data_IF_360377868124
#
_entry.id   IF_360377868124
#
_cell.length_a   1.000
_cell.length_b   1.000
_cell.length_c   1.000
_cell.angle_alpha   90.00
_cell.angle_beta   90.00
_cell.angle_gamma   90.00
#
_symmetry.space_group_name_H-M   'P 1'
#
loop_
_entity.id
_entity.type
_entity.pdbx_description
1 polymer ?
#
# COMPACT_ATOMS: atom_id res chain seq x y z
N UNK A 1 55.83 31.86 -10.58
CA UNK A 1 55.20 30.58 -10.86
C UNK A 1 53.95 30.66 -9.47
N UNK A 2 52.61 31.38 -10.13
CA UNK A 2 51.84 31.50 -9.02
C UNK A 2 51.38 29.60 -8.57
N UNK A 3 50.77 29.61 -7.11
CA UNK A 3 50.63 28.45 -6.79
C UNK A 3 48.98 28.32 -6.83
N UNK A 4 48.90 27.83 -8.00
CA UNK A 4 46.91 27.51 -8.12
C UNK A 4 47.43 27.12 -6.96
N UNK A 5 46.21 27.03 -5.86
CA UNK A 5 46.06 26.55 -4.45
C UNK A 5 44.68 25.35 -5.14
N UNK A 6 44.88 24.37 -5.06
CA UNK A 6 44.42 23.14 -5.33
C UNK A 6 42.85 23.26 -4.56
N UNK A 7 41.41 23.36 -5.21
CA UNK A 7 40.26 23.68 -4.82
C UNK A 7 39.83 22.61 -4.07
N UNK A 8 40.29 21.71 -4.17
CA UNK A 8 40.37 20.16 -3.31
C UNK A 8 40.34 20.79 -1.79
N UNK A 9 41.41 21.56 -1.05
CA UNK A 9 41.62 21.95 -0.32
C UNK A 9 40.58 23.19 0.51
N UNK A 10 39.83 23.72 -0.24
CA UNK A 10 38.49 24.60 0.37
C UNK A 10 37.49 23.76 1.14
N UNK A 11 37.61 22.55 1.41
CA UNK A 11 36.99 22.01 1.33
C UNK A 11 35.48 21.90 2.63
N UNK A 12 36.43 22.12 3.90
CA UNK A 12 35.92 23.02 4.93
C UNK A 12 34.38 23.89 4.70
N UNK A 13 35.21 24.73 4.22
CA UNK A 13 34.59 26.02 4.30
C UNK A 13 32.74 25.84 3.36
N UNK A 14 32.66 25.20 2.79
CA UNK A 14 31.96 24.82 1.28
C UNK A 14 30.99 23.56 1.47
N UNK A 15 31.45 23.17 3.05
CA UNK A 15 30.36 21.52 3.62
C UNK A 15 29.09 21.63 3.47
N UNK A 16 28.53 23.20 3.86
CA UNK A 16 27.18 23.08 4.16
C UNK A 16 26.23 23.59 2.83
N UNK A 17 26.78 24.31 1.96
CA UNK A 17 26.57 24.83 0.67
C UNK A 17 26.50 23.04 -0.01
N UNK A 18 27.39 22.11 0.22
CA UNK A 18 27.44 21.07 -0.50
C UNK A 18 26.54 20.65 -0.47
N UNK A 19 26.25 19.99 0.37
CA UNK A 19 25.08 19.09 0.96
C UNK A 19 23.47 19.61 0.52
N UNK A 20 23.30 21.15 1.03
CA UNK A 20 22.43 21.51 0.49
C UNK A 20 22.15 21.19 -0.86
N UNK A 21 23.03 21.69 -1.84
CA UNK A 21 22.90 21.63 -3.32
C UNK A 21 22.71 19.94 -4.02
N UNK A 22 23.54 19.37 -3.23
CA UNK A 22 23.26 17.98 -3.15
C UNK A 22 21.79 17.28 -2.78
N UNK A 23 21.45 17.33 -1.78
CA UNK A 23 20.11 17.45 -1.17
C UNK A 23 18.98 17.87 -2.44
N UNK A 24 19.49 19.41 -2.77
CA UNK A 24 18.47 19.50 -4.02
C UNK A 24 18.27 18.68 -4.77
N UNK A 25 19.41 18.34 -5.74
CA UNK A 25 19.88 17.39 -6.62
C UNK A 25 19.13 16.09 -6.04
N UNK A 26 19.30 15.48 -5.44
CA UNK A 26 18.74 14.23 -5.07
C UNK A 26 17.53 14.35 -5.31
N UNK A 27 16.85 15.72 -4.44
CA UNK A 27 15.28 15.55 -4.16
C UNK A 27 15.07 15.79 -5.76
N UNK A 28 15.46 16.74 -6.71
CA UNK A 28 15.18 16.46 -8.34
C UNK A 28 14.76 15.20 -8.93
N UNK A 29 16.00 14.42 -8.76
CA UNK A 29 15.94 13.08 -9.07
C UNK A 29 14.93 12.19 -8.50
N UNK A 30 14.63 12.08 -7.05
CA UNK A 30 13.47 11.25 -6.78
C UNK A 30 12.58 11.45 -6.96
N UNK A 31 12.00 12.66 -6.44
CA UNK A 31 10.53 13.33 -6.71
C UNK A 31 10.24 13.94 -8.04
N UNK A 32 10.96 14.76 -8.73
CA UNK A 32 10.38 15.08 -10.00
C UNK A 32 11.31 14.32 -11.18
N UNK A 33 11.80 12.99 -11.15
CA UNK A 33 12.13 12.10 -12.24
C UNK A 33 12.96 13.00 -13.41
N UNK A 34 13.84 14.52 -12.15
CA UNK A 34 14.64 14.93 -13.52
C UNK A 34 16.27 14.22 -13.85
N UNK A 35 16.12 14.08 -15.61
CA UNK A 35 17.44 13.77 -16.39
C UNK A 35 18.52 13.85 -16.27
N UNK A 36 19.03 15.40 -15.68
CA UNK A 36 20.23 16.34 -15.53
C UNK A 36 20.70 16.08 -14.14
N UNK A 37 19.71 15.62 -13.13
CA UNK A 37 20.23 15.50 -11.73
C UNK A 37 20.60 13.93 -11.58
N UNK A 38 19.97 13.16 -12.37
CA UNK A 38 20.60 11.25 -12.87
C UNK A 38 22.11 11.32 -13.31
N UNK A 39 21.96 11.84 -14.36
CA UNK A 39 22.95 12.39 -14.88
C UNK A 39 24.45 12.67 -13.80
N UNK A 40 24.44 13.75 -12.84
CA UNK A 40 25.27 13.87 -11.47
C UNK A 40 25.79 12.52 -10.62
N UNK A 41 24.39 12.63 -10.29
CA UNK A 41 24.00 10.76 -9.74
C UNK A 41 24.92 9.40 -10.16
N UNK A 42 24.85 9.77 -11.20
CA UNK A 42 25.00 8.55 -12.46
C UNK A 42 26.96 8.76 -12.50
N UNK A 43 27.53 9.98 -12.32
CA UNK A 43 28.44 10.62 -12.34
C UNK A 43 29.03 10.08 -10.82
N UNK A 44 28.27 10.53 -9.62
CA UNK A 44 28.58 10.23 -8.22
C UNK A 44 28.85 8.66 -7.93
N UNK A 45 27.87 8.13 -8.30
CA UNK A 45 27.89 6.27 -7.97
C UNK A 45 29.72 6.07 -9.04
N UNK A 46 29.54 6.33 -10.35
CA UNK A 46 30.55 6.07 -10.77
C UNK A 46 31.70 6.45 -10.18
N UNK A 47 32.09 7.38 -9.58
CA UNK A 47 33.28 8.08 -8.15
C UNK A 47 33.16 7.13 -7.99
N UNK A 48 33.08 6.38 -6.96
CA UNK A 48 33.15 5.58 -5.94
C UNK A 48 34.01 4.40 -6.80
N UNK A 49 33.63 3.68 -7.60
CA UNK A 49 34.22 2.60 -8.17
C UNK A 49 35.48 3.06 -8.87
N UNK A 50 36.63 2.75 -8.69
CA UNK A 50 38.00 3.63 -9.41
C UNK A 50 37.78 3.38 -10.76
N UNK A 51 37.21 2.92 -11.24
CA UNK A 51 37.39 3.24 -12.57
C UNK A 51 36.70 4.17 -13.59
N UNK A 52 37.66 4.84 -13.88
CA UNK A 52 37.34 5.78 -15.01
C UNK A 52 36.82 6.87 -14.56
N UNK A 53 38.18 7.85 -14.74
CA UNK A 53 38.34 9.23 -15.02
C UNK A 53 37.14 9.09 -16.66
N UNK A 54 35.81 10.01 -15.68
CA UNK A 54 34.86 10.26 -17.39
C UNK A 54 35.46 11.74 -17.57
N UNK A 55 36.44 11.86 -18.21
CA UNK A 55 37.10 13.46 -18.74
C UNK A 55 35.73 13.67 -19.42
N UNK A 56 35.46 15.25 -18.28
CA UNK A 56 34.45 15.89 -18.82
C UNK A 56 34.13 16.28 -20.38
N UNK A 57 32.98 15.50 -21.04
CA UNK A 57 33.11 15.87 -22.45
C UNK A 57 32.46 17.24 -22.90
N UNK A 58 32.90 17.42 -23.94
CA UNK A 58 32.88 18.74 -24.90
C UNK A 58 31.90 19.47 -24.43
N UNK A 59 32.61 20.94 -24.94
CA UNK A 59 32.29 21.92 -24.55
C UNK A 59 30.31 22.13 -25.13
N UNK A 60 29.33 21.87 -24.43
CA UNK A 60 28.01 22.21 -25.43
C UNK A 60 27.29 23.11 -23.82
N UNK A 61 26.51 23.94 -23.75
CA UNK A 61 25.53 24.35 -22.62
C UNK A 61 25.09 23.58 -21.65
N UNK A 62 25.06 22.60 -22.38
CA UNK A 62 24.43 21.24 -20.64
C UNK A 62 25.62 21.03 -20.68
N UNK A 63 27.08 20.73 -21.34
CA UNK A 63 27.67 20.14 -20.52
C UNK A 63 28.71 21.25 -19.48
N UNK A 64 28.46 22.49 -19.63
CA UNK A 64 28.79 23.42 -18.82
C UNK A 64 28.78 23.41 -17.30
N UNK A 65 27.24 23.53 -17.80
CA UNK A 65 26.49 23.40 -16.00
C UNK A 65 26.49 22.25 -15.63
N UNK A 66 26.94 21.02 -15.91
CA UNK A 66 27.06 19.48 -15.11
C UNK A 66 28.60 19.97 -14.80
N UNK A 67 29.86 20.45 -15.24
CA UNK A 67 30.85 20.51 -14.83
C UNK A 67 30.62 20.95 -13.58
N UNK A 68 30.03 22.79 -14.03
CA UNK A 68 30.01 23.37 -12.15
C UNK A 68 29.52 22.82 -11.33
N UNK A 69 28.77 21.83 -11.46
CA UNK A 69 28.17 21.03 -10.54
C UNK A 69 28.88 19.67 -10.00
N UNK A 70 29.35 19.62 -10.51
CA UNK A 70 30.76 18.59 -10.57
C UNK A 70 31.62 18.54 -9.47
N UNK A 71 32.11 19.83 -10.07
CA UNK A 71 32.96 20.73 -9.43
C UNK A 71 32.76 21.05 -8.12
N UNK A 72 31.67 21.82 -8.05
CA UNK A 72 30.75 22.50 -6.68
C UNK A 72 30.73 20.91 -5.66
N UNK A 73 30.41 19.82 -6.20
CA UNK A 73 30.01 19.12 -5.44
C UNK A 73 31.31 18.27 -4.81
N UNK A 74 32.63 18.67 -5.24
CA UNK A 74 33.78 18.06 -4.78
C UNK A 74 34.16 16.73 -5.64
N UNK A 75 33.35 16.25 -6.78
CA UNK A 75 33.44 14.78 -7.53
C UNK A 75 34.80 15.04 -8.21
N UNK A 76 35.08 15.60 -8.27
CA UNK A 76 36.39 15.93 -9.35
C UNK A 76 37.90 15.29 -8.28
N UNK A 77 38.41 13.79 -8.91
CA UNK A 77 39.83 13.45 -8.16
C UNK A 77 41.06 14.07 -8.50
N UNK A 78 41.59 14.72 -7.17
CA UNK A 78 42.52 15.49 -7.35
C UNK A 78 43.93 14.58 -7.86
N UNK A 79 44.60 14.70 -8.71
CA UNK A 79 46.47 14.20 -9.02
C UNK A 79 47.16 14.09 -7.82
N UNK A 80 46.86 14.89 -6.52
CA UNK A 80 47.81 14.95 -5.43
C UNK A 80 47.83 14.15 -4.68
N UNK A 81 48.60 13.55 -4.03
CA UNK A 81 48.67 12.40 -3.07
C UNK A 81 48.65 12.84 -1.97
N UNK A 82 48.11 13.36 -1.69
CA UNK A 82 47.65 14.39 0.16
C UNK A 82 46.21 14.68 0.05
N UNK A 83 45.41 14.33 -1.36
CA UNK A 83 43.86 14.95 -0.91
C UNK A 83 43.00 14.16 -1.73
N UNK A 84 43.60 12.46 -1.54
CA UNK A 84 42.54 11.35 -1.39
C UNK A 84 41.24 11.74 -0.44
N UNK A 85 41.85 11.57 0.73
CA UNK A 85 40.99 11.79 2.07
C UNK A 85 39.89 13.06 2.15
N UNK A 86 40.34 13.93 1.38
CA UNK A 86 39.26 15.18 1.07
C UNK A 86 37.96 14.36 0.18
N UNK A 87 38.57 13.67 -0.59
CA UNK A 87 37.77 13.55 -2.38
C UNK A 87 36.89 12.51 -1.00
N UNK A 88 37.41 11.04 -0.77
CA UNK A 88 36.73 10.27 0.06
C UNK A 88 35.46 10.62 0.84
N UNK A 89 36.28 11.45 2.01
CA UNK A 89 35.30 12.47 2.83
C UNK A 89 33.98 13.37 2.28
N UNK A 90 34.36 13.73 0.71
CA UNK A 90 33.03 14.15 0.16
C UNK A 90 32.28 13.33 -0.52
N UNK A 91 32.89 12.05 -0.96
CA UNK A 91 31.93 10.66 -0.96
C UNK A 91 31.33 10.28 -0.20
N UNK A 92 31.54 10.22 1.62
CA UNK A 92 30.79 9.83 2.82
C UNK A 92 29.73 10.67 2.94
N UNK A 93 30.16 11.83 2.66
CA UNK A 93 28.72 13.10 3.13
C UNK A 93 27.67 12.92 2.18
N UNK A 94 27.98 12.88 0.79
CA UNK A 94 27.29 12.53 -0.19
C UNK A 94 26.46 11.72 -0.16
N UNK A 95 26.86 10.51 0.33
CA UNK A 95 26.21 9.25 0.70
C UNK A 95 25.20 9.81 1.70
N UNK A 96 25.62 9.81 2.73
CA UNK A 96 25.00 9.74 3.92
C UNK A 96 23.34 10.96 3.48
N UNK A 97 23.47 12.31 2.70
CA UNK A 97 22.64 12.82 2.54
C UNK A 97 21.02 12.39 1.22
N UNK A 98 22.26 11.80 0.62
CA UNK A 98 21.78 10.48 -0.72
C UNK A 98 20.43 10.01 0.22
N UNK A 99 21.10 8.70 1.13
CA UNK A 99 20.22 7.93 1.52
C UNK A 99 19.48 9.10 2.75
N UNK A 100 19.43 9.79 2.96
CA UNK A 100 18.50 10.56 3.57
C UNK A 100 17.30 11.08 3.10
N UNK A 101 17.63 11.62 2.17
CA UNK A 101 16.54 11.88 0.86
C UNK A 101 15.39 11.02 0.11
N UNK A 102 17.01 9.92 -0.10
CA UNK A 102 16.03 8.39 -0.64
C UNK A 102 14.92 7.79 0.35
N UNK A 103 15.32 7.88 2.02
CA UNK A 103 14.62 7.28 2.77
C UNK A 103 13.15 8.55 2.92
N UNK A 104 13.07 10.00 3.05
CA UNK A 104 12.31 10.37 3.11
C UNK A 104 11.49 10.18 1.48
N UNK A 105 12.18 10.25 0.17
CA UNK A 105 11.30 9.55 -0.91
C UNK A 105 10.42 8.47 -0.52
N UNK A 106 11.21 7.60 0.30
CA UNK A 106 10.48 6.17 0.01
C UNK A 106 9.00 6.35 1.09
N UNK A 107 9.47 6.93 2.15
CA UNK A 107 8.16 7.48 3.33
C UNK A 107 7.26 8.34 2.24
N UNK A 108 7.37 9.67 1.30
CA UNK A 108 6.49 10.24 0.97
C UNK A 108 5.68 9.31 -0.44
N UNK A 109 6.50 8.47 -1.04
CA UNK A 109 5.66 7.24 -1.95
C UNK A 109 4.68 6.48 -0.88
N UNK A 110 5.15 6.07 0.06
CA UNK A 110 4.54 5.47 0.76
C UNK A 110 3.24 5.63 1.67
N UNK A 111 3.46 7.15 1.90
CA UNK A 111 1.62 8.03 2.36
C UNK A 111 1.29 8.32 1.47
N UNK A 112 1.53 8.61 0.23
CA UNK A 112 1.19 8.39 -0.88
C UNK A 112 -0.07 7.64 -1.59
N UNK A 113 0.69 6.19 -1.25
CA UNK A 113 -0.30 4.83 -1.51
C UNK A 113 -1.11 4.72 -0.49
N UNK A 114 -0.69 4.93 0.92
CA UNK A 114 -2.03 4.51 1.86
C UNK A 114 -2.77 6.49 1.37
N UNK A 115 -2.74 7.63 1.36
CA UNK A 115 -3.73 8.53 1.14
C UNK A 115 -4.63 7.66 -0.43
N UNK A 116 -4.14 7.98 -1.66
CA UNK A 116 -5.23 6.81 -2.17
C UNK A 116 -5.86 5.68 -2.09
N UNK A 117 -5.11 4.74 -0.81
CA UNK A 117 -6.13 3.86 -0.98
C UNK A 117 -7.30 4.13 0.34
N UNK A 118 -7.08 5.33 1.15
CA UNK A 118 -8.24 5.58 2.35
C UNK A 118 -9.43 7.04 1.03
N UNK A 119 -8.74 7.34 0.05
CA UNK A 119 -9.70 7.98 -0.76
C UNK A 119 -10.21 7.17 -1.10
N UNK A 120 -10.07 5.77 -2.13
CA UNK A 120 -11.15 5.05 -2.64
C UNK A 120 -11.32 4.22 -1.95
N UNK A 121 -11.16 3.97 -0.88
CA UNK A 121 -12.24 2.94 0.44
C UNK A 121 -13.29 3.65 0.61
N UNK A 122 -13.03 5.35 0.87
CA UNK A 122 -13.98 6.35 1.59
C UNK A 122 -15.26 6.39 0.23
N UNK A 123 -14.90 6.66 -0.78
CA UNK A 123 -15.72 6.18 -2.12
C UNK A 123 -16.72 5.11 -2.35
N UNK A 124 -15.98 3.94 -1.71
CA UNK A 124 -16.72 2.23 -1.24
C UNK A 124 -16.96 2.01 -0.38
N UNK A 125 -18.36 1.65 -0.59
CA UNK A 125 -19.23 1.05 0.76
C UNK A 125 -20.20 0.42 0.25
N UNK A 126 -21.02 -0.32 1.03
CA UNK A 126 -21.77 -1.73 0.69
C UNK A 126 -22.73 -0.81 1.13
N UNK A 127 -24.18 -1.29 0.43
CA UNK A 127 -25.48 -0.66 0.08
C UNK A 127 -26.64 -1.18 1.41
N UNK A 128 -26.32 -2.13 2.16
CA UNK A 128 -27.06 -2.35 3.35
C UNK A 128 -27.03 -2.10 4.60
N UNK A 129 -25.60 -1.38 4.49
CA UNK A 129 -25.41 -0.48 5.58
C UNK A 129 -25.48 0.58 5.77
N UNK A 130 -25.25 1.56 6.92
CA UNK A 130 -25.54 2.56 7.17
C UNK A 130 -24.61 3.39 7.85
N UNK A 131 -23.73 4.07 7.27
CA UNK A 131 -22.51 4.73 8.40
C UNK A 131 -23.10 6.30 8.72
N UNK A 132 -23.56 6.82 9.75
CA UNK A 132 -23.39 7.31 10.78
C UNK A 132 -22.34 8.06 11.63
N UNK A 133 -21.96 9.31 11.76
CA UNK A 133 -20.88 9.68 12.84
C UNK A 133 -21.88 10.82 13.59
N UNK A 134 -21.28 10.40 14.98
CA UNK A 134 -21.70 11.61 16.17
C UNK A 134 -21.42 12.50 16.41
N UNK A 135 -21.88 14.06 17.23
CA UNK A 135 -20.82 14.89 17.14
C UNK A 135 -19.38 15.39 17.60
N UNK A 136 -19.23 13.40 18.09
CA UNK A 136 -17.56 13.82 18.37
C UNK A 136 -16.40 12.70 16.73
N UNK A 137 -17.46 12.75 15.66
CA UNK A 137 -17.22 12.51 14.79
C UNK A 137 -16.78 11.05 14.63
N UNK A 138 -17.20 10.00 15.49
CA UNK A 138 -17.16 8.35 15.87
C UNK A 138 -18.09 8.02 15.07
N UNK A 139 -17.58 7.32 14.40
CA UNK A 139 -18.40 6.42 13.20
C UNK A 139 -19.04 5.07 13.90
N UNK A 140 -20.47 4.89 13.62
CA UNK A 140 -21.17 3.89 13.70
C UNK A 140 -22.05 3.02 12.71
N UNK A 141 -22.05 2.49 12.97
CA UNK A 141 -22.71 1.54 11.17
C UNK A 141 -23.43 0.95 11.95
N UNK A 142 -25.41 0.85 11.21
CA UNK A 142 -26.41 0.36 11.52
C UNK A 142 -26.76 -0.24 9.91
N UNK A 143 -28.04 -1.13 9.98
CA UNK A 143 -28.51 -1.97 9.06
C UNK A 143 -29.04 -1.07 8.34
N UNK A 144 -29.14 -0.94 6.71
CA UNK A 144 -30.36 -0.28 6.52
C UNK A 144 -31.33 -1.09 6.38
N UNK A 145 -32.60 -1.09 6.54
CA UNK A 145 -33.99 -1.79 6.80
C UNK A 145 -34.24 -1.38 5.56
N UNK A 146 -34.42 -3.05 4.66
CA UNK A 146 -35.49 -3.23 3.20
C UNK A 146 -36.56 -3.71 3.47
N UNK A 147 -37.45 -3.34 3.64
CA UNK A 147 -38.72 -4.03 3.31
C UNK A 147 -38.70 -5.13 2.25
N UNK A 148 -38.58 -5.25 1.19
CA UNK A 148 -38.94 -6.03 -0.23
C UNK A 148 -37.48 -5.96 -0.49
N UNK A 149 -36.56 -6.46 0.49
CA UNK A 149 -35.40 -7.23 0.04
C UNK A 149 -35.16 -8.41 -0.36
N UNK A 150 -34.87 -8.80 -1.60
CA UNK A 150 -34.74 -10.26 -1.98
C UNK A 150 -33.73 -10.46 -2.68
N UNK A 151 -33.03 -11.36 -2.15
CA UNK A 151 -31.38 -11.79 -2.48
C UNK A 151 -31.69 -12.75 -4.26
N UNK A 152 -31.41 -11.83 -5.28
CA UNK A 152 -31.58 -12.74 -6.41
C UNK A 152 -30.39 -13.69 -6.31
N UNK A 153 -30.53 -14.80 -7.68
CA UNK A 153 -29.65 -15.89 -7.91
C UNK A 153 -28.98 -15.21 -8.50
N UNK A 154 -29.00 -14.63 -9.78
CA UNK A 154 -28.27 -13.82 -10.27
C UNK A 154 -26.97 -12.89 -9.50
N UNK A 155 -27.51 -12.47 -8.44
CA UNK A 155 -26.28 -11.49 -7.50
C UNK A 155 -25.30 -12.51 -7.09
N UNK A 156 -25.85 -14.06 -6.52
CA UNK A 156 -25.35 -14.89 -5.96
C UNK A 156 -24.07 -15.49 -6.48
N UNK A 157 -25.04 -15.80 -8.10
CA UNK A 157 -23.50 -16.40 -9.12
C UNK A 157 -22.90 -15.37 -9.18
N UNK A 158 -22.81 -14.28 -9.73
CA UNK A 158 -21.98 -13.07 -9.95
C UNK A 158 -20.88 -12.58 -8.90
N UNK A 159 -21.19 -13.29 -7.17
CA UNK A 159 -20.59 -13.37 -6.58
C UNK A 159 -19.76 -14.65 -6.20
N UNK A 160 -20.40 -15.71 -6.11
CA UNK A 160 -19.39 -16.53 -6.94
C UNK A 160 -18.30 -16.63 -7.48
N UNK A 161 -18.49 -16.07 -8.84
CA UNK A 161 -17.74 -16.29 -9.83
C UNK A 161 -17.13 -14.95 -9.35
N UNK A 162 -17.02 -13.77 -9.05
CA UNK A 162 -16.00 -12.63 -8.98
C UNK A 162 -14.79 -13.35 -7.57
N UNK A 163 -15.09 -14.05 -6.90
CA UNK A 163 -14.78 -14.89 -5.41
C UNK A 163 -13.65 -16.04 -6.32
N UNK A 164 -13.85 -16.60 -7.19
CA UNK A 164 -13.58 -17.46 -8.56
C UNK A 164 -12.24 -17.02 -9.00
N UNK A 165 -12.56 -15.80 -9.83
CA UNK A 165 -11.47 -14.96 -10.60
C UNK A 165 -10.44 -14.30 -9.47
N UNK A 166 -10.92 -14.17 -8.39
CA UNK A 166 -9.95 -13.69 -7.04
C UNK A 166 -9.19 -14.21 -6.39
N UNK A 167 -9.65 -15.73 -6.10
CA UNK A 167 -8.90 -16.64 -5.98
C UNK A 167 -7.79 -16.79 -6.85
N UNK A 168 -7.99 -17.76 -8.06
CA UNK A 168 -7.53 -18.34 -9.16
C UNK A 168 -6.11 -17.29 -9.56
N UNK A 169 -6.49 -15.53 -9.82
CA UNK A 169 -5.57 -14.65 -9.96
C UNK A 169 -4.60 -14.12 -9.04
N UNK A 170 -4.91 -14.92 -7.52
CA UNK A 170 -4.24 -14.22 -6.29
C UNK A 170 -3.50 -15.29 -6.02
N UNK A 171 -3.82 -16.41 -5.91
CA UNK A 171 -3.26 -17.66 -5.04
C UNK A 171 -2.13 -18.11 -5.27
N UNK A 172 -1.40 -17.43 -6.42
CA UNK A 172 -0.34 -17.71 -6.88
C UNK A 172 1.02 -16.81 -6.24
N UNK A 173 0.46 -15.61 -5.54
CA UNK A 173 1.11 -14.58 -4.98
C UNK A 173 1.33 -15.08 -3.54
N UNK A 174 1.82 -15.35 -2.88
CA UNK A 174 2.61 -15.69 -1.33
C UNK A 174 1.49 -14.40 -0.43
N UNK A 175 2.38 -13.27 -0.93
CA UNK A 175 1.97 -11.73 -0.57
C UNK A 175 0.21 -11.94 0.18
N UNK A 176 -0.77 -12.52 -0.84
CA UNK A 176 -2.04 -12.69 -0.69
C UNK A 176 -2.77 -13.31 0.10
N UNK A 177 -1.80 -14.63 0.66
CA UNK A 177 -2.13 -16.11 1.11
C UNK A 177 -2.75 -15.22 3.14
N UNK A 178 -1.73 -14.26 3.52
CA UNK A 178 -2.77 -13.71 4.62
C UNK A 178 -4.31 -13.08 4.36
N UNK A 179 -4.23 -12.56 3.44
CA UNK A 179 -5.83 -11.83 3.45
C UNK A 179 -6.63 -13.03 3.21
N UNK A 180 -6.43 -14.00 2.42
CA UNK A 180 -7.22 -14.90 1.94
C UNK A 180 -7.65 -15.86 3.07
N UNK A 181 -6.75 -16.33 3.74
CA UNK A 181 -6.79 -17.03 5.34
C UNK A 181 -7.73 -15.71 6.43
N UNK A 182 -7.28 -14.63 6.65
CA UNK A 182 -8.20 -13.31 6.96
C UNK A 182 -9.82 -13.71 6.40
N UNK A 183 -9.43 -13.28 5.19
CA UNK A 183 -11.31 -13.28 4.84
C UNK A 183 -12.00 -14.97 5.00
N UNK A 184 -11.39 -15.70 4.85
CA UNK A 184 -12.00 -17.28 5.01
C UNK A 184 -12.55 -17.14 6.59
N UNK A 185 -11.79 -16.68 7.74
CA UNK A 185 -11.89 -16.75 8.95
C UNK A 185 -13.05 -15.76 9.36
N UNK A 186 -13.08 -14.37 8.85
CA UNK A 186 -14.39 -13.37 8.89
C UNK A 186 -15.59 -14.10 8.62
N UNK A 187 -15.84 -14.84 6.88
CA UNK A 187 -16.65 -15.76 6.79
C UNK A 187 -17.08 -16.64 8.08
N UNK A 188 -16.12 -17.35 8.73
CA UNK A 188 -16.41 -18.64 9.30
C UNK A 188 -16.98 -17.31 10.36
N UNK A 189 -16.41 -16.38 11.19
CA UNK A 189 -17.20 -16.08 12.24
C UNK A 189 -18.66 -14.83 12.42
N UNK A 190 -18.73 -15.09 11.37
CA UNK A 190 -20.09 -14.60 10.61
C UNK A 190 -20.95 -16.07 11.08
N UNK A 191 -20.31 -16.95 10.13
CA UNK A 191 -21.29 -18.10 10.76
C UNK A 191 -21.86 -18.68 11.93
N UNK A 192 -20.22 -18.43 12.65
CA UNK A 192 -20.60 -18.99 14.35
C UNK A 192 -21.61 -18.16 14.83
N UNK A 193 -22.10 -16.88 13.97
CA UNK A 193 -22.74 -15.56 15.37
C UNK A 193 -24.04 -15.57 14.50
N UNK A 194 -25.49 -15.18 15.76
CA UNK A 194 -26.33 -14.42 14.86
C UNK A 194 -26.26 -12.69 14.90
N UNK A 195 -25.07 -12.25 15.13
CA UNK A 195 -24.73 -11.31 14.92
C UNK A 195 -23.23 -11.01 14.25
N UNK A 196 -23.62 -9.90 13.58
CA UNK A 196 -22.65 -9.29 12.40
C UNK A 196 -21.48 -9.06 12.94
N UNK A 197 -20.30 -10.11 12.64
CA UNK A 197 -19.17 -9.95 13.14
C UNK A 197 -17.75 -8.88 12.06
N UNK A 198 -17.44 -8.06 12.73
CA UNK A 198 -16.63 -7.32 11.82
C UNK A 198 -15.29 -7.58 12.08
N UNK A 199 -14.25 -7.78 10.94
CA UNK A 199 -13.36 -7.95 10.99
C UNK A 199 -12.32 -6.84 10.75
N UNK A 200 -11.64 -6.54 11.74
CA UNK A 200 -10.72 -5.11 12.11
C UNK A 200 -9.78 -6.02 11.46
N UNK A 201 -8.83 -4.91 10.23
CA UNK A 201 -8.28 -4.47 9.57
C UNK A 201 -7.17 -3.48 9.57
N UNK A 202 -5.64 -3.44 8.99
CA UNK A 202 -4.90 -2.47 8.69
C UNK A 202 -5.02 -1.90 6.92
N UNK A 203 -4.79 -1.00 7.17
CA UNK A 203 -4.84 -0.62 5.39
C UNK A 203 -3.57 -1.38 5.24
N UNK A 204 -2.65 -1.57 5.66
CA UNK A 204 -1.30 -2.11 4.73
C UNK A 204 -1.37 -3.48 4.51
N UNK A 205 -2.47 -3.78 5.20
CA UNK A 205 -2.76 -5.78 4.21
C UNK A 205 -3.06 -5.05 3.01
N UNK A 206 -3.69 -3.94 2.73
CA UNK A 206 -4.12 -3.48 1.00
C UNK A 206 -3.00 -3.32 0.33
N UNK A 207 -2.38 -2.34 0.91
CA UNK A 207 -1.22 -1.11 0.50
C UNK A 207 -0.19 -1.95 -0.32
N UNK A 208 0.56 -2.82 0.87
CA UNK A 208 1.57 -3.73 1.30
C UNK A 208 1.28 -4.88 0.52
N UNK A 209 0.63 -5.38 0.28
CA UNK A 209 0.42 -7.07 0.39
C UNK A 209 0.07 -7.42 -1.26
N UNK A 210 1.00 -8.15 -1.86
CA UNK A 210 0.29 -8.71 -3.48
C UNK A 210 0.78 -8.06 -4.29
N UNK A 211 0.25 -8.49 -5.82
CA UNK A 211 0.65 -7.26 -6.53
C UNK A 211 0.10 -6.10 -6.95
N UNK A 212 0.80 -5.15 -8.00
CA UNK A 212 0.40 -4.01 -8.44
C UNK A 212 -1.06 -3.60 -8.42
N UNK A 213 -2.12 -4.51 -8.82
CA UNK A 213 -3.52 -4.98 -8.70
C UNK A 213 -4.48 -5.20 -7.54
N UNK A 214 -3.70 -5.64 -6.75
CA UNK A 214 -4.34 -6.46 -5.24
C UNK A 214 -5.15 -5.86 -4.61
N UNK A 215 -4.58 -4.39 -4.36
CA UNK A 215 -5.28 -3.22 -3.65
C UNK A 215 -6.88 -3.02 -4.15
N UNK A 216 -6.55 -3.10 -5.50
CA UNK A 216 -8.01 -2.36 -6.34
C UNK A 216 -8.94 -3.59 -6.43
N UNK A 217 -8.45 -4.90 -6.49
CA UNK A 217 -9.66 -6.17 -6.89
C UNK A 217 -10.23 -6.53 -5.42
N UNK A 218 -9.02 -6.72 -4.04
CA UNK A 218 -9.66 -6.92 -3.36
C UNK A 218 -10.45 -5.96 -2.04
N UNK A 219 -10.11 -4.47 -2.52
CA UNK A 219 -11.34 -3.50 -2.66
C UNK A 219 -12.82 -3.90 -3.42
N UNK A 220 -12.53 -3.89 -4.75
CA UNK A 220 -13.47 -4.61 -5.26
C UNK A 220 -14.28 -6.08 -5.10
N UNK A 221 -13.66 -6.52 -4.36
CA UNK A 221 -14.27 -8.03 -4.11
C UNK A 221 -14.84 -7.79 -2.77
N UNK A 222 -14.28 -7.20 -1.67
CA UNK A 222 -15.13 -6.64 -0.36
C UNK A 222 -16.03 -6.32 -0.54
N UNK A 223 -15.84 -4.75 -1.22
CA UNK A 223 -17.10 -3.92 -1.22
C UNK A 223 -18.52 -4.16 -2.63
N UNK A 224 -17.84 -4.46 -3.55
CA UNK A 224 -18.87 -4.81 -5.11
C UNK A 224 -19.69 -6.70 -5.16
N UNK A 225 -18.33 -7.39 -4.67
CA UNK A 225 -18.93 -8.88 -4.57
C UNK A 225 -19.75 -9.13 -2.97
N UNK A 226 -19.03 -8.57 -2.34
CA UNK A 226 -19.50 -9.20 -0.87
C UNK A 226 -20.21 -8.14 -0.27
N UNK A 227 -20.06 -7.07 -0.91
CA UNK A 227 -21.02 -5.99 -0.42
C UNK A 227 -20.88 -5.59 1.62
N UNK A 228 -19.56 -5.93 1.72
CA UNK A 228 -18.78 -5.32 2.91
C UNK A 228 -19.12 -3.80 2.77
N UNK A 229 -19.63 -2.87 4.20
CA UNK A 229 -19.01 -2.06 4.36
C UNK A 229 -17.93 -1.82 5.66
N UNK A 230 -17.77 -0.61 5.69
CA UNK A 230 -16.51 -0.21 6.64
C UNK A 230 -16.64 0.90 7.19
N UNK A 231 -15.80 1.13 8.37
CA UNK A 231 -15.77 2.30 9.14
C UNK A 231 -14.13 2.54 9.89
N UNK A 232 -13.80 3.67 9.92
CA UNK A 232 -12.28 4.12 10.51
C UNK A 232 -12.32 3.26 11.89
N UNK A 233 -11.56 2.78 12.50
CA UNK A 233 -12.01 2.00 13.60
C UNK A 233 -11.67 2.95 14.30
N UNK A 234 -12.71 3.14 15.78
CA UNK A 234 -12.27 3.97 16.70
C UNK A 234 -10.86 3.55 17.84
N UNK A 235 -9.96 4.43 17.47
CA UNK A 235 -8.56 4.12 18.84
C UNK A 235 -9.12 3.97 19.98
N UNK A 236 -9.33 2.77 20.30
CA UNK A 236 -9.34 2.51 22.07
C UNK A 236 -7.35 1.92 21.76
N UNK A 237 -6.64 2.87 22.25
CA UNK A 237 -5.08 2.75 22.73
C UNK A 237 -5.17 4.20 22.64
N UNK A 238 -4.10 4.33 23.69
CA UNK A 238 -3.30 4.99 24.16
C UNK A 238 -2.43 6.15 23.40
N UNK A 239 -2.63 7.19 23.14
CA UNK A 239 -1.80 8.74 22.24
C UNK A 239 -0.21 8.02 22.43
N UNK A 240 0.29 7.60 21.64
CA UNK A 240 1.66 7.73 21.72
C UNK A 240 2.67 6.31 22.10
N UNK A 241 2.32 4.95 21.51
CA UNK A 241 3.14 4.06 21.31
C UNK A 241 3.19 3.91 20.09
N UNK A 242 4.44 4.48 19.01
CA UNK A 242 4.59 4.10 17.88
C UNK A 242 4.20 3.49 16.73
N UNK A 243 2.80 3.67 16.76
CA UNK A 243 2.47 3.20 15.39
C UNK A 243 2.52 4.14 14.39
N UNK A 244 2.86 4.31 13.44
CA UNK A 244 3.19 5.53 11.95
C UNK A 244 1.48 5.78 12.12
N UNK A 245 1.31 7.32 12.26
CA UNK A 245 -0.27 7.76 12.38
C UNK A 245 -1.12 7.39 11.03
N UNK A 246 -0.54 7.17 9.85
CA UNK A 246 -1.14 7.25 8.67
C UNK A 246 -1.66 5.69 8.33
N UNK A 247 -1.25 4.53 9.31
CA UNK A 247 -1.83 3.48 8.40
C UNK A 247 -2.74 3.43 9.53
N UNK A 248 -3.77 3.21 9.10
CA UNK A 248 -5.13 3.16 9.36
C UNK A 248 -5.86 1.72 9.66
N UNK A 249 -6.77 1.65 10.58
CA UNK A 249 -7.06 0.37 10.88
C UNK A 249 -8.92 0.61 10.21
N UNK A 250 -9.08 -0.07 9.54
CA UNK A 250 -11.05 -0.42 9.30
C UNK A 250 -11.64 -1.43 9.72
N UNK A 251 -12.79 -1.27 10.37
CA UNK A 251 -13.45 -2.25 10.83
C UNK A 251 -14.43 -2.71 9.41
N UNK A 252 -14.41 -3.82 9.20
CA UNK A 252 -14.98 -4.59 7.98
C UNK A 252 -16.52 -5.09 8.35
N UNK A 253 -17.62 -4.86 8.14
CA UNK A 253 -18.72 -5.73 8.53
C UNK A 253 -19.14 -5.93 6.71
N UNK A 254 -19.55 -7.43 7.32
CA UNK A 254 -20.23 -8.67 6.24
C UNK A 254 -22.07 -7.75 6.26
N UNK A 255 -22.28 -8.09 5.16
CA UNK A 255 -23.65 -8.09 4.36
C UNK A 255 -24.80 -8.48 5.40
N UNK A 256 -25.43 -7.64 5.95
CA UNK A 256 -26.20 -7.72 7.16
C UNK A 256 -27.29 -9.40 6.54
N UNK A 257 -27.41 -9.31 5.30
CA UNK A 257 -28.52 -9.68 4.11
C UNK A 257 -27.45 -11.34 3.56
N UNK A 258 -26.56 -11.49 4.04
CA UNK A 258 -25.95 -12.54 3.33
C UNK A 258 -26.13 -13.74 4.49
N UNK A 259 -26.72 -14.72 4.07
CA UNK A 259 -27.34 -16.26 4.56
C UNK A 259 -26.30 -16.87 4.70
N UNK A 260 -26.66 -18.24 5.45
CA UNK A 260 -25.52 -18.99 5.99
C UNK A 260 -25.31 -19.95 5.09
N UNK A 261 -26.35 -20.07 3.98
CA UNK A 261 -25.85 -20.73 2.87
C UNK A 261 -25.10 -20.72 2.19
N UNK A 262 -24.96 -18.96 1.11
CA UNK A 262 -24.10 -18.11 0.84
C UNK A 262 -22.95 -18.09 1.41
N UNK A 263 -22.90 -18.07 2.90
CA UNK A 263 -21.33 -17.68 3.59
C UNK A 263 -20.88 -19.55 2.84
N UNK A 264 -21.35 -19.77 3.56
CA UNK A 264 -20.76 -21.69 3.29
C UNK A 264 -20.49 -21.96 1.33
N UNK A 265 -21.40 -21.28 0.77
CA UNK A 265 -21.01 -21.17 -0.79
C UNK A 265 -19.41 -20.79 -0.85
N UNK A 266 -19.06 -19.55 -0.66
CA UNK A 266 -18.08 -18.70 -0.35
C UNK A 266 -17.34 -19.46 0.57
N UNK A 267 -17.12 -19.79 1.07
CA UNK A 267 -15.96 -20.58 2.23
C UNK A 267 -15.66 -21.64 1.12
N UNK A 268 -16.74 -22.64 0.32
CA UNK A 268 -16.06 -23.98 -0.56
C UNK A 268 -15.22 -23.76 -1.37
N UNK A 269 -14.69 -21.96 -1.94
CA UNK A 269 -13.83 -21.61 -3.25
C UNK A 269 -12.56 -21.57 -2.74
N UNK A 270 -12.33 -21.22 -0.86
CA UNK A 270 -11.10 -21.22 -0.46
C UNK A 270 -10.29 -22.05 -0.99
N UNK A 271 -9.01 -21.89 -1.36
CA UNK A 271 -8.19 -23.37 -1.01
C UNK A 271 -7.74 -24.03 0.36
N UNK A 272 -7.73 -25.21 0.30
CA UNK A 272 -7.30 -26.04 1.61
C UNK A 272 -6.51 -24.63 2.13
N UNK A 273 -6.63 -24.85 3.66
CA UNK A 273 -5.36 -24.12 4.80
C UNK A 273 -3.91 -24.32 4.53
N UNK A 274 -3.61 -25.85 4.38
CA UNK A 274 -2.08 -25.96 4.15
C UNK A 274 -2.02 -25.57 2.45
N UNK A 275 -2.05 -24.87 2.10
CA UNK A 275 -1.87 -24.33 0.73
C UNK A 275 -1.58 -22.73 0.91
N UNK A 276 -1.92 -21.87 2.09
CA UNK A 276 -1.85 -21.04 1.82
C UNK A 276 -0.99 -20.56 3.32
N UNK A 277 0.12 -20.23 2.67
CA UNK A 277 0.72 -19.33 4.04
C UNK A 277 1.02 -18.28 4.54
N UNK A 278 1.23 -17.97 5.64
CA UNK A 278 1.37 -17.02 6.54
C UNK A 278 0.17 -17.12 7.73
N UNK A 279 -0.11 -16.06 8.70
CA UNK A 279 -1.07 -16.14 9.65
C UNK A 279 -2.51 -15.37 9.08
N UNK A 280 -3.50 -15.88 9.33
CA UNK A 280 -4.64 -15.09 8.89
C UNK A 280 -4.22 -13.36 9.40
N UNK A 281 -4.76 -12.79 8.29
CA UNK A 281 -4.73 -10.80 8.48
C UNK A 281 -6.22 -10.81 9.29
N UNK A 282 -5.38 -9.15 10.21
CA UNK A 282 -6.94 -8.95 11.05
C UNK A 282 -7.24 -9.87 12.52
N UNK A 283 -8.48 -8.82 12.93
CA UNK A 283 -9.12 -9.59 14.10
C UNK A 283 -10.58 -9.83 14.66
N UNK A 284 -10.99 -10.44 15.20
CA UNK A 284 -12.80 -10.60 15.10
C UNK A 284 -12.77 -9.42 16.36
N UNK A 285 -14.26 -8.61 15.55
CA UNK A 285 -14.84 -7.99 16.39
C UNK A 285 -16.13 -7.91 16.58
N UNK A 286 -16.69 -8.23 18.00
CA UNK A 286 -18.35 -8.42 17.89
C UNK A 286 -19.08 -7.53 17.99
N UNK A 287 -20.09 -7.04 17.21
CA UNK A 287 -20.81 -6.35 17.25
C UNK A 287 -22.47 -6.35 17.77
N UNK A 288 -23.14 -5.78 18.03
CA UNK A 288 -24.36 -5.66 18.25
C UNK A 288 -25.33 -5.59 17.30
N UNK A 289 -25.05 -5.55 15.81
CA UNK A 289 -25.87 -5.77 14.92
C UNK A 289 -26.64 -7.64 14.61
N UNK A 290 -27.92 -7.28 14.37
CA UNK A 290 -28.42 -8.68 14.08
C UNK A 290 -27.79 -8.87 12.65
N UNK A 291 -27.74 -10.25 12.61
CA UNK A 291 -27.70 -10.52 10.59
C UNK A 291 -28.84 -10.87 10.15
N UNK A 292 -29.72 -10.20 9.17
CA UNK A 292 -31.12 -9.68 8.94
C UNK A 292 -31.47 -11.05 8.09
N UNK A 293 -30.22 -12.47 7.57
CA UNK A 293 -30.64 -13.21 6.63
C UNK A 293 -30.07 -14.23 7.16
N UNK A 294 -30.54 -14.71 8.20
CA UNK A 294 -29.07 -16.16 8.91
C UNK A 294 -29.54 -17.18 8.01
N UNK A 295 -31.20 -17.71 8.30
CA UNK A 295 -31.79 -18.58 7.59
C UNK A 295 -32.09 -18.37 5.85
N UNK A 296 -31.82 -17.57 4.83
CA UNK A 296 -31.76 -17.50 3.94
C UNK A 296 -33.71 -17.45 3.45
N UNK A 297 -34.36 -16.69 4.46
CA UNK A 297 -35.70 -16.46 3.75
C UNK A 297 -35.71 -15.44 2.74
N UNK A 298 -34.81 -14.57 2.78
CA UNK A 298 -34.64 -13.34 1.96
C UNK A 298 -33.78 -13.69 0.43
N UNK A 299 -33.68 -14.98 0.61
CA UNK A 299 -33.09 -15.52 -0.71
C UNK A 299 -34.14 -16.01 -1.92
N UNK A 300 -33.89 -15.91 -2.83
CA UNK A 300 -34.62 -16.03 -4.07
C UNK A 300 -34.26 -17.63 -3.92
N UNK A 301 -35.60 -17.92 -3.89
CA UNK A 301 -36.12 -19.56 -4.18
C UNK A 301 -35.84 -19.99 -5.12
N UNK A 302 -35.07 -21.13 -5.27
CA UNK A 302 -34.88 -21.65 -6.69
C UNK A 302 -35.68 -22.25 -7.38
N UNK A 303 -36.53 -22.15 -8.32
CA UNK A 303 -37.47 -22.26 -9.12
C UNK A 303 -37.21 -24.22 -8.96
N UNK A 304 -38.44 -24.53 -9.25
CA UNK A 304 -38.50 -26.27 -9.00
C UNK A 304 -37.87 -26.72 -9.49
N UNK A 305 -37.61 -26.73 -10.89
CA UNK A 305 -37.20 -26.91 -12.43
C UNK A 305 -35.93 -26.71 -12.01
N UNK A 306 -35.01 -26.40 -11.49
CA UNK A 306 -32.89 -25.32 -11.46
C UNK A 306 -32.49 -26.28 -10.69
N UNK A 307 -33.77 -27.56 -9.53
CA UNK A 307 -33.07 -28.36 -8.37
C UNK A 307 -33.07 -29.80 -9.01
N UNK A 308 -33.80 -30.15 -10.22
CA UNK A 308 -33.27 -31.08 -11.52
C UNK A 308 -32.62 -31.06 -12.87
N UNK A 309 -32.46 -29.95 -13.22
CA UNK A 309 -31.45 -30.09 -14.11
C UNK A 309 -30.47 -29.84 -14.45
N UNK A 310 -29.69 -30.29 -13.13
CA UNK A 310 -27.98 -30.73 -12.74
C UNK A 310 -27.86 -32.56 -13.14
N UNK A 311 -28.75 -32.88 -14.05
CA UNK A 311 -28.09 -34.32 -14.62
C UNK A 311 -28.64 -34.52 -15.92
N UNK A 312 -27.89 -34.11 -17.01
CA UNK A 312 -28.29 -34.73 -18.34
C UNK A 312 -26.15 -34.42 -18.78
#
# INVERSE_FOLDING_TARGET
MGGDECQCASVEGNRVVRQQRWRELCAKFYYDQDDEAKRVLDHFEASKVDEISISAVEETGADEQFNETVQMLGLHKCMVPSHDENFNQAIQMLEVVKNEVRAGYHDHVSNQRYAVFDTKAKESQGTNLEIWADDNARQYVSVRIRHDYLRMMGNHTKTMERMEVFIEKHLSNVGCHPFLAGLFTALRWNLESSTVVAWKLSDAVFVESGDSEFTHNALALLVLALNFSHCESAVIGTPGTGENPQVKTRDWYLDPYMSDHDIRQLMRLFPAAKRLEGRPTGTKMLTKMDRTNVHGQLDENPKFFDRWCVVL
#
